data_IF_209470224624
#
_entry.id   IF_209470224624
#
_cell.length_a   1.000
_cell.length_b   1.000
_cell.length_c   1.000
_cell.angle_alpha   90.00
_cell.angle_beta   90.00
_cell.angle_gamma   90.00
#
_symmetry.space_group_name_H-M   'P 1'
#
loop_
_entity.id
_entity.type
_entity.pdbx_description
1 polymer ?
#
# COMPACT_ATOMS: atom_id res chain seq x y z
N UNK A 1 27.66 9.45 -7.61
CA UNK A 1 27.97 9.50 -9.67
C UNK A 1 26.78 10.45 -10.19
N UNK A 2 27.37 11.44 -11.04
CA UNK A 2 25.94 11.87 -11.59
C UNK A 2 26.06 11.15 -12.73
N UNK A 3 24.47 11.18 -13.04
CA UNK A 3 24.04 10.68 -14.51
C UNK A 3 23.21 11.43 -15.94
N UNK A 4 23.88 11.64 -17.28
CA UNK A 4 23.22 12.57 -17.97
C UNK A 4 22.65 11.67 -19.04
N UNK A 5 21.78 12.09 -19.53
CA UNK A 5 21.03 11.51 -20.69
C UNK A 5 20.86 12.80 -21.48
N UNK A 6 21.06 13.05 -23.00
CA UNK A 6 21.31 13.84 -23.66
C UNK A 6 21.55 15.74 -23.08
N UNK A 7 22.84 15.12 -22.25
CA UNK A 7 23.48 16.43 -21.42
C UNK A 7 22.61 17.07 -20.78
N UNK A 8 21.02 16.14 -20.35
CA UNK A 8 20.90 16.44 -19.07
C UNK A 8 20.54 15.96 -17.38
N UNK A 9 21.26 16.29 -16.98
CA UNK A 9 21.55 15.50 -15.27
C UNK A 9 20.29 15.05 -14.71
N UNK A 10 20.41 13.69 -14.53
CA UNK A 10 19.50 12.92 -14.28
C UNK A 10 19.23 13.12 -12.57
N UNK A 11 18.20 13.19 -11.90
CA UNK A 11 17.92 13.86 -10.54
C UNK A 11 18.14 11.76 -9.95
N UNK A 12 18.86 11.90 -9.10
CA UNK A 12 18.98 10.79 -8.04
C UNK A 12 18.37 10.66 -7.31
N UNK A 13 16.73 9.44 -6.88
CA UNK A 13 15.93 9.39 -6.05
C UNK A 13 16.72 8.47 -5.41
N UNK A 14 15.63 8.62 -4.23
CA UNK A 14 16.05 7.33 -2.97
C UNK A 14 15.18 5.99 -3.13
N UNK A 15 14.19 6.27 -4.04
CA UNK A 15 12.77 5.53 -4.28
C UNK A 15 12.56 5.76 -5.59
N UNK A 16 12.11 4.54 -6.15
CA UNK A 16 11.28 5.07 -7.10
C UNK A 16 9.95 3.52 -7.15
N UNK A 17 9.32 4.25 -8.28
CA UNK A 17 7.65 3.51 -8.37
C UNK A 17 7.46 2.63 -9.49
N UNK A 18 7.41 1.45 -8.82
CA UNK A 18 7.61 0.59 -10.44
C UNK A 18 6.39 -0.51 -10.54
N UNK A 19 5.70 -0.41 -11.42
CA UNK A 19 3.91 -1.14 -11.27
C UNK A 19 3.16 -0.75 -10.24
N UNK A 20 3.27 -0.02 -9.34
CA UNK A 20 2.60 0.68 -8.39
C UNK A 20 2.85 0.46 -7.47
N UNK A 21 4.30 -0.12 -6.79
CA UNK A 21 4.97 -1.04 -5.74
C UNK A 21 5.79 0.83 -5.88
N UNK A 22 6.17 1.01 -4.46
CA UNK A 22 7.50 1.59 -4.26
C UNK A 22 8.75 1.18 -3.53
N UNK A 23 9.91 0.88 -4.33
CA UNK A 23 11.07 0.44 -3.95
C UNK A 23 11.92 1.47 -3.34
N UNK A 24 12.74 1.57 -2.09
CA UNK A 24 13.77 2.12 -1.88
C UNK A 24 15.29 1.97 -2.59
N UNK A 25 16.27 2.83 -2.45
CA UNK A 25 17.61 2.44 -3.09
C UNK A 25 18.24 0.87 -1.95
N UNK A 26 17.24 0.87 -0.88
CA UNK A 26 18.05 -0.20 -0.14
C UNK A 26 16.89 -1.50 0.20
N UNK A 27 16.22 -1.59 -0.85
CA UNK A 27 15.09 -2.78 -1.59
C UNK A 27 14.39 -2.89 -0.21
N UNK A 28 13.95 -1.54 0.58
CA UNK A 28 13.07 -1.59 2.00
C UNK A 28 11.98 -0.95 1.53
N UNK A 29 10.35 -1.60 1.70
CA UNK A 29 9.05 -1.60 1.15
C UNK A 29 8.59 -0.56 2.77
N UNK A 30 9.15 0.12 3.05
CA UNK A 30 8.58 0.37 4.08
C UNK A 30 7.52 1.97 3.90
N UNK A 31 8.20 2.50 2.83
CA UNK A 31 7.19 3.55 2.35
C UNK A 31 6.23 3.34 1.43
N UNK A 32 6.31 2.09 0.84
CA UNK A 32 5.04 1.35 0.35
C UNK A 32 4.55 0.66 0.99
N UNK A 33 4.73 0.14 2.18
CA UNK A 33 3.64 -0.13 3.17
C UNK A 33 2.80 0.76 3.92
N UNK A 34 3.54 2.09 4.04
CA UNK A 34 2.74 2.68 4.53
C UNK A 34 1.48 3.72 3.82
N UNK A 35 2.16 3.83 2.66
CA UNK A 35 0.95 4.37 1.96
C UNK A 35 -0.04 3.33 1.58
N UNK A 36 -0.07 2.11 1.05
CA UNK A 36 -1.05 1.42 0.77
C UNK A 36 -1.78 0.92 2.02
N UNK A 37 -1.30 1.15 3.46
CA UNK A 37 -2.29 0.89 4.51
C UNK A 37 -2.66 2.27 5.13
N UNK A 38 -2.35 3.18 4.99
CA UNK A 38 -3.20 4.65 4.66
C UNK A 38 -4.31 4.66 3.84
N UNK A 39 -4.07 4.47 2.33
CA UNK A 39 -5.50 4.31 1.10
C UNK A 39 -6.17 3.34 1.61
N UNK A 40 -5.81 2.10 1.87
CA UNK A 40 -6.84 1.20 2.91
C UNK A 40 -7.69 1.56 3.92
N UNK A 41 -7.19 1.80 4.81
CA UNK A 41 -7.66 2.53 5.72
C UNK A 41 -8.50 3.76 5.21
N UNK A 42 -8.33 4.75 4.94
CA UNK A 42 -9.43 5.50 3.70
C UNK A 42 -10.29 4.91 3.74
N UNK A 43 -9.94 4.04 2.47
CA UNK A 43 -11.16 2.82 2.16
C UNK A 43 -11.68 1.90 3.21
N UNK A 44 -11.58 1.92 3.93
CA UNK A 44 -12.17 0.95 4.72
C UNK A 44 -13.57 2.00 5.37
N UNK A 45 -13.00 3.32 6.11
CA UNK A 45 -13.80 4.42 6.44
C UNK A 45 -14.57 4.46 5.58
N UNK A 46 -14.36 4.57 4.54
CA UNK A 46 -15.64 5.21 3.23
C UNK A 46 -16.65 3.99 3.65
N UNK A 47 -16.29 2.80 3.34
CA UNK A 47 -17.18 1.57 3.28
C UNK A 47 -18.05 2.02 4.43
N UNK A 48 -17.92 2.00 5.30
CA UNK A 48 -18.53 2.03 6.71
C UNK A 48 -19.70 3.75 6.55
N UNK A 49 -18.91 4.57 6.09
CA UNK A 49 -19.72 6.06 5.80
C UNK A 49 -20.42 6.11 4.76
N UNK A 50 -20.35 5.51 3.64
CA UNK A 50 -21.14 5.39 2.54
C UNK A 50 -22.30 4.27 2.63
N UNK A 51 -22.39 3.03 3.24
CA UNK A 51 -23.32 2.56 3.40
C UNK A 51 -24.20 2.80 4.44
N UNK A 52 -25.58 3.02 4.21
CA UNK A 52 -26.41 3.16 5.10
C UNK A 52 -27.30 1.98 5.84
N UNK A 53 -26.60 0.57 5.14
CA UNK A 53 -26.89 -0.15 5.83
C UNK A 53 -25.76 -0.95 6.36
N UNK A 54 -26.18 -1.69 7.44
CA UNK A 54 -24.76 -2.46 8.41
C UNK A 54 -25.09 -3.20 8.17
N UNK A 55 -25.73 -4.23 7.14
CA UNK A 55 -25.63 -5.82 7.20
C UNK A 55 -23.82 -6.48 6.82
N UNK A 56 -23.65 -7.23 8.23
CA UNK A 56 -22.25 -7.18 8.01
C UNK A 56 -21.85 -7.87 6.99
N UNK A 57 -22.33 -8.82 6.05
CA UNK A 57 -22.08 -9.88 4.96
C UNK A 57 -21.81 -9.16 4.08
N UNK A 58 -22.38 -7.67 3.90
CA UNK A 58 -22.81 -6.67 2.78
C UNK A 58 -21.11 -5.82 3.16
N UNK A 59 -20.92 -5.86 3.92
CA UNK A 59 -19.65 -5.00 4.54
C UNK A 59 -18.52 -5.69 4.37
N UNK A 60 -18.16 -6.96 4.48
CA UNK A 60 -17.11 -8.14 4.11
C UNK A 60 -17.21 -8.19 3.15
N UNK A 61 -18.07 -7.93 1.96
CA UNK A 61 -18.10 -7.88 0.61
C UNK A 61 -17.05 -7.09 0.00
N UNK A 62 -17.60 -5.61 0.85
CA UNK A 62 -17.46 -4.53 0.05
C UNK A 62 -15.67 -4.32 0.58
N UNK A 63 -15.42 -4.58 1.76
CA UNK A 63 -14.16 -5.01 2.40
C UNK A 63 -12.79 -5.90 1.45
N UNK A 64 -13.69 -6.76 1.43
CA UNK A 64 -12.73 -7.85 0.21
C UNK A 64 -12.41 -7.22 -1.35
N UNK A 65 -13.72 -6.57 -1.96
CA UNK A 65 -13.67 -5.82 -2.91
C UNK A 65 -13.17 -4.69 -3.40
N UNK A 66 -12.89 -4.19 -2.12
CA UNK A 66 -12.26 -2.36 -2.35
C UNK A 66 -10.90 -2.21 -1.72
N UNK A 67 -10.61 -2.89 -0.20
CA UNK A 67 -9.58 -2.86 0.69
C UNK A 67 -8.78 -3.94 1.03
N UNK A 68 -8.91 -5.06 0.43
CA UNK A 68 -8.21 -5.99 0.49
C UNK A 68 -7.18 -6.23 -0.80
N UNK A 69 -7.55 -5.67 -1.97
CA UNK A 69 -6.62 -5.69 -3.20
C UNK A 69 -5.55 -4.50 -2.89
N UNK A 70 -5.92 -3.42 -2.26
CA UNK A 70 -4.73 -2.54 -1.94
C UNK A 70 -3.64 -2.94 -1.22
N UNK A 71 -3.72 -4.59 -0.27
CA UNK A 71 -3.00 -4.60 0.84
C UNK A 71 -2.27 -5.52 0.35
N UNK A 72 -2.73 -6.45 -0.32
CA UNK A 72 -2.56 -7.54 -1.54
C UNK A 72 -2.15 -7.69 -2.74
N UNK A 73 -2.09 -6.62 -2.70
CA UNK A 73 -1.61 -6.48 -4.61
C UNK A 73 0.07 -6.17 -4.97
N UNK A 74 0.42 -7.27 -5.53
CA UNK A 74 2.18 -7.79 -5.39
C UNK A 74 2.95 -8.28 -4.29
N UNK A 75 2.04 -8.70 -3.12
CA UNK A 75 2.44 -9.29 -1.83
C UNK A 75 3.93 -10.17 -2.12
N UNK A 76 4.07 -10.66 -3.29
CA UNK A 76 5.10 -11.61 -2.80
C UNK A 76 6.20 -11.20 -3.20
N UNK A 77 6.57 -9.96 -3.67
CA UNK A 77 7.20 -8.57 -3.88
C UNK A 77 8.47 -8.02 -2.81
N UNK A 78 6.77 -7.83 -2.09
CA UNK A 78 7.65 -6.46 -0.70
C UNK A 78 6.81 -7.27 0.43
N UNK A 79 6.52 -8.98 0.29
CA UNK A 79 6.80 -9.29 1.83
C UNK A 79 6.96 -9.06 2.96
N UNK A 80 6.25 -8.95 3.93
CA UNK A 80 6.57 -7.70 4.79
C UNK A 80 7.26 -8.79 5.85
N UNK A 81 8.30 -8.31 6.02
CA UNK A 81 9.55 -9.23 7.43
C UNK A 81 9.64 -8.87 8.26
N UNK A 82 9.61 -7.27 8.85
CA UNK A 82 9.57 -6.95 10.11
C UNK A 82 8.27 -6.81 10.86
N UNK A 83 7.98 -7.22 12.01
CA UNK A 83 6.76 -7.32 12.89
C UNK A 83 5.80 -6.24 12.66
N UNK A 84 6.51 -5.10 13.02
CA UNK A 84 5.67 -3.43 13.07
C UNK A 84 4.90 -3.96 11.58
N UNK A 85 5.47 -4.10 10.46
CA UNK A 85 5.21 -3.92 9.04
C UNK A 85 4.06 -4.96 9.06
N UNK A 86 4.09 -6.13 9.57
CA UNK A 86 3.36 -7.05 9.27
C UNK A 86 1.77 -6.55 10.39
N UNK A 87 2.36 -6.16 11.28
CA UNK A 87 0.62 -5.10 12.15
C UNK A 87 0.44 -4.15 11.49
N UNK A 88 1.20 -3.80 10.95
CA UNK A 88 0.12 -2.45 10.10
C UNK A 88 -0.39 -3.09 8.97
N UNK A 89 -0.21 -3.75 8.52
CA UNK A 89 -1.00 -4.36 7.48
C UNK A 89 -1.95 -5.24 8.08
N UNK A 90 -1.88 -5.91 8.86
CA UNK A 90 -3.18 -6.57 9.98
C UNK A 90 -4.37 -5.66 10.70
N UNK A 91 -3.74 -4.58 10.89
CA UNK A 91 -4.47 -3.72 11.58
C UNK A 91 -5.51 -2.94 10.54
N UNK A 92 -5.25 -2.98 9.44
CA UNK A 92 -6.35 -2.89 8.60
C UNK A 92 -7.05 -3.61 8.18
N UNK A 93 -6.87 -4.72 8.24
CA UNK A 93 -7.87 -6.17 7.96
C UNK A 93 -8.96 -5.95 9.46
N UNK A 94 -8.27 -5.88 10.57
CA UNK A 94 -9.05 -5.91 11.69
C UNK A 94 -9.93 -5.24 12.35
N UNK A 95 -9.73 -3.76 11.36
CA UNK A 95 -10.52 -3.00 12.14
C UNK A 95 -11.72 -2.93 11.36
#
# INVERSE_FOLDING_TARGET
HQYYIDQHLLSCTNDFRDLGVIVDSKFNFNAHINNITHKASSRARLIVKCFTSKNKDLLVKAFCSYVRPLIEYCSPLWNPHYKYQITKIENVQRR
#
